data_IF_489952788069
#
_entry.id   IF_489952788069
#
_cell.length_a   1.000
_cell.length_b   1.000
_cell.length_c   1.000
_cell.angle_alpha   90.00
_cell.angle_beta   90.00
_cell.angle_gamma   90.00
#
_symmetry.space_group_name_H-M   'P 1'
#
loop_
_entity.id
_entity.type
_entity.pdbx_description
1 polymer ?
#
# COMPACT_ATOMS: atom_id res chain seq x y z
N UNK A 1 22.68 9.59 0.66
CA UNK A 1 21.61 9.09 0.73
C UNK A 1 21.96 8.07 -0.11
N UNK A 2 22.52 6.69 0.11
CA UNK A 2 22.37 5.49 -0.99
C UNK A 2 20.74 4.87 -1.97
N UNK A 3 20.27 4.88 -3.06
CA UNK A 3 19.11 4.14 -3.41
C UNK A 3 19.16 2.87 -3.17
N UNK A 4 20.01 2.15 -2.85
CA UNK A 4 19.75 0.61 -2.68
C UNK A 4 19.09 0.44 -1.06
N UNK A 5 19.89 1.23 0.08
CA UNK A 5 18.74 1.45 1.18
C UNK A 5 18.05 2.01 1.04
N UNK A 6 17.03 2.90 0.79
CA UNK A 6 15.87 3.30 0.46
C UNK A 6 14.72 2.31 -0.08
N UNK A 7 15.49 1.35 -1.54
CA UNK A 7 15.03 0.44 -2.25
C UNK A 7 13.98 -0.25 -1.21
N UNK A 8 14.89 -0.86 -0.64
CA UNK A 8 14.42 -2.34 0.52
C UNK A 8 12.87 -1.79 1.58
N UNK A 9 12.63 -0.45 1.85
CA UNK A 9 11.65 0.28 2.50
C UNK A 9 10.37 -0.25 1.70
N UNK A 10 10.58 -0.12 0.08
CA UNK A 10 9.70 0.19 -0.87
C UNK A 10 8.57 -1.00 -1.25
N UNK A 11 7.82 -1.08 -1.14
CA UNK A 11 6.56 -1.94 -1.90
C UNK A 11 5.55 -2.21 -2.85
N UNK A 12 4.96 -2.88 -3.55
CA UNK A 12 4.43 -2.56 -5.00
C UNK A 12 2.93 -2.76 -4.06
N UNK A 13 1.78 -1.73 -4.42
CA UNK A 13 0.43 -2.08 -3.73
C UNK A 13 -0.66 -2.47 -4.64
N UNK A 14 -1.32 -3.50 -4.58
CA UNK A 14 -1.69 -3.65 -5.31
C UNK A 14 -3.43 -3.71 -4.97
N UNK A 15 -4.51 -3.09 -5.32
CA UNK A 15 -6.08 -3.14 -4.68
C UNK A 15 -7.13 -3.47 -5.72
N UNK A 16 -7.63 -4.52 -5.18
CA UNK A 16 -9.16 -4.75 -5.71
C UNK A 16 -10.51 -3.78 -5.10
N UNK A 17 -11.45 -3.45 -5.81
CA UNK A 17 -12.28 -2.13 -5.55
C UNK A 17 -13.55 -3.13 -6.16
N UNK A 18 -14.84 -3.10 -5.49
CA UNK A 18 -15.63 -3.63 -5.42
C UNK A 18 -16.64 -3.02 -7.05
N UNK A 19 -17.20 -2.94 -7.95
CA UNK A 19 -17.31 -2.74 -9.56
C UNK A 19 -18.83 -1.26 -9.00
N UNK A 20 -19.44 -1.64 -8.22
CA UNK A 20 -20.49 -0.60 -7.48
C UNK A 20 -20.41 0.46 -6.79
N UNK A 21 -18.78 0.40 -6.24
CA UNK A 21 -17.94 1.35 -5.50
C UNK A 21 -17.89 2.57 -5.64
N UNK A 22 -18.22 3.78 -4.82
CA UNK A 22 -18.39 5.01 -5.82
C UNK A 22 -17.38 5.75 -6.43
N UNK A 23 -16.12 5.21 -6.27
CA UNK A 23 -14.72 5.77 -6.90
C UNK A 23 -14.54 4.86 -8.19
N UNK A 24 -15.15 3.63 -8.36
CA UNK A 24 -14.96 2.60 -9.65
C UNK A 24 -14.64 2.75 -10.77
N UNK A 25 -16.06 3.46 -10.73
CA UNK A 25 -15.96 4.07 -12.61
C UNK A 25 -14.83 5.14 -12.69
N UNK A 26 -14.72 6.29 -11.76
CA UNK A 26 -13.31 7.14 -12.03
C UNK A 26 -12.22 6.84 -11.59
N UNK A 27 -12.06 5.73 -11.04
CA UNK A 27 -10.49 5.21 -11.08
C UNK A 27 -9.95 3.77 -11.00
N UNK A 28 -11.38 3.24 -11.89
CA UNK A 28 -11.35 1.67 -11.92
C UNK A 28 -11.20 0.67 -10.60
N UNK A 29 -11.53 -0.70 -11.01
CA UNK A 29 -11.63 -1.48 -9.96
C UNK A 29 -10.57 -2.88 -9.50
N UNK A 30 -9.46 -2.12 -10.61
CA UNK A 30 -7.98 -2.25 -10.20
C UNK A 30 -6.72 -1.41 -10.04
N UNK A 31 -6.35 -1.14 -8.63
CA UNK A 31 -5.53 -0.30 -8.65
C UNK A 31 -4.26 -0.67 -8.44
N UNK A 32 -3.09 -0.23 -8.58
CA UNK A 32 -1.81 -0.49 -8.79
C UNK A 32 -0.82 0.97 -8.71
N UNK A 33 0.17 0.70 -7.56
CA UNK A 33 1.16 1.47 -7.34
C UNK A 33 1.94 1.35 -6.22
N UNK A 34 2.67 2.07 -5.64
CA UNK A 34 4.04 1.80 -4.34
C UNK A 34 3.38 1.98 -3.53
N UNK A 35 3.74 1.27 -2.03
CA UNK A 35 4.27 1.82 -0.78
C UNK A 35 5.39 2.40 -0.35
N UNK A 36 5.45 2.67 0.96
CA UNK A 36 6.60 3.21 1.88
C UNK A 36 6.31 2.71 3.07
N UNK A 37 7.40 0.97 3.43
CA UNK A 37 7.14 1.30 4.96
C UNK A 37 7.84 2.10 6.02
N UNK A 38 6.89 2.10 6.96
CA UNK A 38 7.54 3.27 7.87
C UNK A 38 7.25 3.00 8.89
N UNK A 39 7.01 1.65 9.74
CA UNK A 39 7.60 1.17 11.05
C UNK A 39 7.67 0.06 10.44
N UNK A 40 8.40 -0.71 11.59
CA UNK A 40 8.67 -2.46 11.70
C UNK A 40 7.80 -3.48 12.09
N UNK A 41 6.77 -3.02 12.75
CA UNK A 41 5.18 -3.87 12.52
C UNK A 41 4.62 -3.60 11.11
N UNK A 42 5.47 -3.48 10.04
CA UNK A 42 4.80 -3.40 8.88
C UNK A 42 3.71 -2.68 8.20
N UNK A 43 3.44 -1.39 9.09
CA UNK A 43 3.00 -0.45 8.59
C UNK A 43 3.48 0.39 7.05
N UNK A 44 2.61 0.81 5.94
CA UNK A 44 3.10 1.31 4.96
C UNK A 44 2.08 2.55 4.35
N UNK A 45 2.85 3.47 4.07
CA UNK A 45 2.30 4.46 3.58
C UNK A 45 2.34 4.61 2.34
N UNK A 46 1.22 5.04 1.43
CA UNK A 46 0.57 5.17 0.24
C UNK A 46 0.10 6.30 -0.37
N UNK A 47 -0.57 6.25 -1.12
CA UNK A 47 -1.69 7.39 -1.70
C UNK A 47 -2.76 6.81 -1.84
N UNK A 48 -3.84 7.29 -1.24
CA UNK A 48 -5.72 7.56 -0.95
C UNK A 48 -5.76 6.78 -1.82
N UNK A 49 -6.07 7.13 -2.81
CA UNK A 49 -6.64 6.67 -4.19
C UNK A 49 -7.01 5.22 -4.05
N UNK A 50 -5.50 4.74 -4.03
CA UNK A 50 -5.34 2.80 -4.45
C UNK A 50 -5.99 2.40 -3.63
N UNK A 51 -6.56 2.88 -2.20
CA UNK A 51 -6.88 2.12 -0.88
C UNK A 51 -8.35 2.43 -0.79
N UNK A 52 -9.01 3.73 -1.45
CA UNK A 52 -10.23 4.13 -1.12
C UNK A 52 -11.12 3.15 -2.18
N UNK A 53 -11.83 2.62 -0.92
CA UNK A 53 -13.12 1.34 -0.98
C UNK A 53 -12.28 -0.08 -1.61
N UNK A 54 -11.22 -0.09 -1.90
CA UNK A 54 -10.47 -1.35 -1.42
C UNK A 54 -10.90 -2.77 -0.56
N UNK A 55 -11.58 -3.76 -1.47
CA UNK A 55 -11.81 -5.06 -0.07
C UNK A 55 -11.15 -6.03 -0.13
N UNK A 56 -9.60 -6.02 -1.19
CA UNK A 56 -8.58 -6.54 -0.87
C UNK A 56 -7.29 -5.63 -1.43
N UNK A 57 -6.82 -5.45 -0.43
CA UNK A 57 -5.16 -5.19 -0.46
C UNK A 57 -3.45 -5.70 -0.95
N UNK A 58 -3.13 -5.80 -1.36
CA UNK A 58 -1.84 -7.09 -1.51
C UNK A 58 -0.39 -5.91 -1.56
N UNK A 59 0.43 -6.18 -0.70
CA UNK A 59 1.79 -6.18 -0.58
C UNK A 59 3.05 -6.65 -1.51
N UNK A 60 3.68 -6.28 -2.60
CA UNK A 60 4.67 -7.08 -2.94
C UNK A 60 5.99 -6.38 -2.43
N UNK A 61 6.89 -7.32 -2.15
CA UNK A 61 8.32 -6.78 -1.66
C UNK A 61 9.07 -6.91 -3.06
N UNK A 62 10.36 -6.61 -2.68
CA UNK A 62 11.66 -6.78 -3.69
C UNK A 62 11.98 -8.09 -4.18
N UNK A 63 11.65 -9.14 -3.23
CA UNK A 63 11.87 -10.35 -3.61
C UNK A 63 11.04 -11.49 -3.95
N UNK A 64 9.33 -10.39 -4.37
CA UNK A 64 8.71 -11.20 -4.79
C UNK A 64 7.68 -11.51 -4.06
N UNK A 65 7.90 -11.76 -2.84
CA UNK A 65 6.96 -11.86 -1.79
C UNK A 65 5.74 -10.98 -1.46
N UNK A 66 4.72 -12.03 -1.93
CA UNK A 66 3.42 -10.95 -1.45
C UNK A 66 2.36 -11.91 -0.25
N UNK A 67 2.14 -10.35 0.58
CA UNK A 67 1.66 -10.08 1.41
C UNK A 67 0.40 -9.49 1.85
N UNK A 68 -0.96 -9.94 2.00
CA UNK A 68 -2.09 -9.40 2.18
C UNK A 68 -1.92 -8.64 3.34
N UNK A 69 -2.81 -7.08 3.25
CA UNK A 69 -3.14 -6.10 4.04
C UNK A 69 -4.15 -5.62 3.94
N UNK A 70 -4.45 -4.65 4.72
CA UNK A 70 -5.52 -3.58 5.35
C UNK A 70 -5.46 -2.20 4.80
N UNK A 71 -6.08 -2.18 4.82
CA UNK A 71 -6.70 -0.27 4.43
C UNK A 71 -6.86 0.01 5.98
N UNK A 72 -6.02 0.78 6.40
CA UNK A 72 -5.82 1.51 7.88
C UNK A 72 -6.54 2.59 8.14
N UNK A 73 -6.43 3.25 6.91
CA UNK A 73 -6.42 5.05 6.99
C UNK A 73 -6.81 5.33 5.82
N UNK A 74 -7.21 6.63 5.59
CA UNK A 74 -7.39 7.28 4.38
C UNK A 74 -7.55 8.89 4.76
N UNK A 75 -6.75 9.51 5.01
CA UNK A 75 -6.46 11.24 4.68
C UNK A 75 -6.79 11.72 3.30
N UNK A 76 -7.99 12.43 3.40
CA UNK A 76 -8.65 13.67 1.58
C UNK A 76 -8.15 14.71 1.62
N UNK A 77 -6.87 15.47 3.09
CA UNK A 77 -6.48 17.00 2.62
C UNK A 77 -5.20 16.45 1.85
N UNK A 78 -4.55 15.48 2.68
CA UNK A 78 -3.08 15.07 1.99
C UNK A 78 -3.55 14.04 0.65
N UNK A 79 -4.27 12.89 0.73
CA UNK A 79 -4.22 12.50 -0.08
C UNK A 79 -3.46 10.75 -0.06
N UNK A 80 -3.01 10.67 1.45
CA UNK A 80 -2.07 9.95 1.52
C UNK A 80 -2.91 8.79 2.67
N UNK A 81 -2.88 7.47 1.98
CA UNK A 81 -3.43 6.10 2.58
C UNK A 81 -2.29 5.50 3.39
N UNK A 82 -2.73 5.25 4.73
CA UNK A 82 -1.92 3.56 5.43
C UNK A 82 -2.45 2.69 5.16
N UNK A 83 -1.59 1.67 4.91
CA UNK A 83 -2.05 -0.15 4.67
C UNK A 83 -1.33 -0.66 5.97
N UNK A 84 -1.97 -1.96 6.46
CA UNK A 84 -1.34 -2.26 7.46
C UNK A 84 -1.24 -3.81 6.78
N UNK A 85 0.07 -4.38 6.88
CA UNK A 85 0.60 -5.88 6.42
C UNK A 85 -0.20 -6.42 7.68
N UNK A 86 -1.21 -7.75 7.10
CA UNK A 86 -1.17 -8.64 7.86
C UNK A 86 -0.62 -9.77 8.21
N UNK A 87 0.85 -9.76 7.69
CA UNK A 87 1.98 -10.93 8.08
C UNK A 87 2.89 -9.78 8.16
N UNK A 88 4.05 -10.07 8.82
CA UNK A 88 5.53 -9.59 9.06
C UNK A 88 6.37 -9.38 7.72
N UNK A 89 6.47 -7.86 7.33
CA UNK A 89 7.53 -7.51 5.99
C UNK A 89 8.93 -8.59 6.16
N UNK A 90 9.05 -7.94 7.45
CA UNK A 90 10.76 -8.28 7.12
C UNK A 90 11.47 -7.34 7.11
N UNK A 91 10.64 -6.24 6.11
CA UNK A 91 11.53 -4.79 5.90
C UNK A 91 11.68 -3.69 6.59
N UNK A 92 12.58 -2.87 6.57
CA UNK A 92 13.26 -2.01 7.15
C UNK A 92 12.22 -1.06 7.07
N UNK A 93 11.68 0.35 8.07
CA UNK A 93 11.15 1.84 7.88
C UNK A 93 12.19 2.29 7.10
N UNK A 94 11.99 3.24 6.47
CA UNK A 94 12.36 4.68 5.72
C UNK A 94 13.05 5.32 6.35
N UNK A 95 14.25 5.42 6.29
CA UNK A 95 15.61 6.24 7.02
C UNK A 95 15.35 7.40 6.54
#
# INVERSE_FOLDING_TARGET
MTIGKISRSVVAVRATVPDDAFTANALGTRREGSGVVIRDNGLVLTIGYLITEAEEVWLTDQDGRVVAAHALAYDQETGFGLVQALAPLGLPPVQ
#
